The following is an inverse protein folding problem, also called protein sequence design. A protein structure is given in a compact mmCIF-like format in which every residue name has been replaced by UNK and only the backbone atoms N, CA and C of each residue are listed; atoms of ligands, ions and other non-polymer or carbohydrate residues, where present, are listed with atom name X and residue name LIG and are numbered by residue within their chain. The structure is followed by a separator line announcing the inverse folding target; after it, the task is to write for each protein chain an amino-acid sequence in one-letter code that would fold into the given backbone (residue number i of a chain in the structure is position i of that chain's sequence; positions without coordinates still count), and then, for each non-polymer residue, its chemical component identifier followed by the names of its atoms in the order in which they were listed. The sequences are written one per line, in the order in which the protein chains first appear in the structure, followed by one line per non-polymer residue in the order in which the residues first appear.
data_IF_467264451169
#
_entry.id   IF_467264451169
#
_cell.length_a   1.000
_cell.length_b   1.000
_cell.length_c   1.000
_cell.angle_alpha   90.00
_cell.angle_beta   90.00
_cell.angle_gamma   90.00
#
_symmetry.space_group_name_H-M   'P 1'
#
loop_
_entity.id
_entity.type
_entity.pdbx_description
1 polymer ?
#
# COMPACT_ATOMS: atom_id res chain seq x y z
N UNK A 1 22.02 -18.56 -41.96
CA UNK A 1 22.37 -18.48 -40.74
C UNK A 1 21.73 -19.16 -40.23
N UNK A 2 22.29 -19.95 -39.07
CA UNK A 2 21.68 -20.66 -37.72
C UNK A 2 21.64 -19.30 -36.51
N UNK A 3 21.13 -19.32 -36.14
CA UNK A 3 20.82 -17.86 -35.20
C UNK A 3 20.81 -18.90 -33.79
N UNK A 4 21.30 -18.37 -33.14
CA UNK A 4 20.48 -19.00 -31.64
C UNK A 4 20.18 -18.24 -30.59
N UNK A 5 18.83 -18.42 -29.51
CA UNK A 5 18.56 -17.74 -29.00
C UNK A 5 18.37 -17.78 -28.16
N UNK A 6 18.41 -17.60 -26.51
CA UNK A 6 18.80 -15.94 -26.35
C UNK A 6 20.37 -16.22 -27.37
N UNK A 7 20.35 -14.27 -27.59
CA UNK A 7 20.98 -13.84 -28.70
C UNK A 7 22.69 -13.70 -27.44
N UNK A 8 24.04 -14.30 -27.31
CA UNK A 8 25.13 -14.26 -26.94
C UNK A 8 24.46 -14.06 -24.97
N UNK A 9 23.67 -14.85 -24.49
CA UNK A 9 22.82 -14.28 -23.49
C UNK A 9 22.86 -15.76 -22.49
N UNK A 10 22.90 -15.97 -21.35
CA UNK A 10 22.49 -17.04 -20.51
C UNK A 10 22.30 -16.18 -19.50
N UNK A 11 21.59 -17.23 -18.31
CA UNK A 11 20.43 -16.74 -17.33
C UNK A 11 21.90 -16.93 -15.68
N UNK A 12 21.95 -16.50 -15.35
CA UNK A 12 22.60 -16.39 -13.93
C UNK A 12 22.06 -17.91 -13.31
N UNK A 13 23.12 -18.19 -12.07
CA UNK A 13 22.63 -19.39 -11.37
C UNK A 13 21.34 -19.17 -10.64
N UNK A 14 21.03 -17.97 -10.23
CA UNK A 14 20.03 -17.62 -9.11
C UNK A 14 18.73 -17.19 -10.32
N UNK A 15 18.88 -16.94 -11.54
CA UNK A 15 17.98 -16.84 -12.46
C UNK A 15 17.48 -17.92 -13.59
N UNK A 16 18.44 -18.93 -12.89
CA UNK A 16 17.69 -20.31 -13.86
C UNK A 16 16.62 -21.06 -13.57
N UNK A 17 15.83 -20.84 -12.06
CA UNK A 17 14.73 -21.57 -11.86
C UNK A 17 13.60 -20.77 -12.93
N UNK A 18 13.28 -19.61 -12.79
CA UNK A 18 12.05 -18.81 -13.95
C UNK A 18 12.69 -19.38 -14.73
N UNK A 19 14.00 -19.37 -15.63
CA UNK A 19 14.14 -19.59 -16.58
C UNK A 19 13.91 -20.63 -17.51
N UNK A 20 14.28 -21.67 -16.61
CA UNK A 20 13.71 -23.44 -16.83
C UNK A 20 12.32 -23.55 -17.02
N UNK A 21 11.35 -23.04 -15.94
CA UNK A 21 10.18 -22.75 -15.71
C UNK A 21 9.76 -22.50 -16.86
N UNK A 22 9.82 -20.78 -17.83
CA UNK A 22 9.47 -20.69 -18.79
C UNK A 22 9.87 -21.66 -19.82
N UNK A 23 10.73 -21.95 -20.15
CA UNK A 23 11.21 -22.92 -20.98
C UNK A 23 10.52 -23.70 -21.19
N UNK A 24 9.99 -24.80 -19.63
CA UNK A 24 9.32 -25.76 -19.89
C UNK A 24 7.52 -25.50 -19.91
N UNK A 25 7.76 -23.86 -20.71
CA UNK A 25 6.26 -23.98 -21.00
C UNK A 25 5.27 -23.06 -19.95
N UNK A 26 5.93 -22.93 -19.01
CA UNK A 26 5.04 -22.44 -17.66
C UNK A 26 4.26 -20.96 -18.30
N UNK A 27 3.18 -20.58 -17.90
CA UNK A 27 2.15 -20.13 -17.90
C UNK A 27 1.95 -18.75 -17.04
N UNK A 28 2.33 -18.95 -16.00
CA UNK A 28 2.14 -18.03 -15.00
C UNK A 28 3.23 -17.65 -14.18
N UNK A 29 4.40 -16.55 -13.77
CA UNK A 29 5.12 -16.72 -13.03
C UNK A 29 5.20 -15.06 -12.49
N UNK A 30 5.66 -15.13 -11.19
CA UNK A 30 5.83 -13.93 -10.26
C UNK A 30 7.43 -13.57 -9.71
N UNK A 31 7.95 -12.62 -10.16
CA UNK A 31 9.65 -12.71 -9.76
C UNK A 31 9.31 -11.28 -9.41
N UNK A 32 9.98 -11.44 -7.71
CA UNK A 32 9.54 -10.35 -6.74
C UNK A 32 11.41 -10.36 -6.45
N UNK A 33 11.85 -9.73 -6.86
CA UNK A 33 13.73 -9.76 -7.30
C UNK A 33 14.02 -8.10 -7.23
N UNK A 34 15.33 -8.22 -5.97
CA UNK A 34 15.86 -7.02 -5.71
C UNK A 34 16.22 -6.11 -6.42
N UNK A 35 16.69 -4.80 -6.47
CA UNK A 35 16.96 -3.80 -7.00
C UNK A 35 18.57 -4.64 -8.01
N UNK A 36 18.74 -4.45 -9.42
CA UNK A 36 19.98 -4.96 -9.91
C UNK A 36 19.99 -6.22 -10.12
N UNK A 37 18.71 -7.01 -9.59
CA UNK A 37 19.54 -8.81 -9.95
C UNK A 37 19.14 -8.96 -11.61
N UNK A 38 19.84 -8.15 -12.23
CA UNK A 38 19.03 -8.47 -13.69
C UNK A 38 17.95 -8.85 -14.28
N UNK A 39 16.34 -9.04 -13.99
CA UNK A 39 14.83 -9.07 -14.00
C UNK A 39 15.02 -8.75 -15.22
N UNK A 40 15.10 -7.70 -16.05
CA UNK A 40 14.69 -7.80 -17.27
C UNK A 40 15.24 -7.97 -18.01
N UNK A 41 16.48 -8.27 -17.88
CA UNK A 41 17.14 -9.39 -18.45
C UNK A 41 16.98 -10.65 -18.90
N UNK A 42 16.45 -11.30 -18.04
CA UNK A 42 15.61 -12.17 -18.20
C UNK A 42 14.52 -12.35 -18.78
N UNK A 43 13.55 -11.18 -18.81
CA UNK A 43 12.26 -11.11 -19.37
C UNK A 43 12.32 -10.73 -20.77
N UNK A 44 13.30 -9.59 -21.44
CA UNK A 44 13.24 -9.49 -22.60
C UNK A 44 13.95 -11.08 -23.50
N UNK A 45 14.82 -11.60 -23.14
CA UNK A 45 16.04 -12.94 -23.27
C UNK A 45 14.48 -13.60 -23.82
N UNK A 46 13.68 -14.03 -22.35
CA UNK A 46 12.31 -15.16 -23.02
C UNK A 46 11.67 -14.66 -23.87
N UNK A 47 11.34 -13.37 -24.31
CA UNK A 47 10.56 -12.83 -24.99
C UNK A 47 10.99 -13.01 -25.90
N UNK A 48 12.61 -12.83 -26.31
CA UNK A 48 13.34 -13.17 -27.62
C UNK A 48 12.75 -14.60 -28.22
N UNK A 49 13.14 -15.26 -26.93
CA UNK A 49 12.91 -17.13 -27.89
C UNK A 49 10.83 -17.15 -27.93
N UNK A 50 10.48 -16.51 -26.94
CA UNK A 50 9.01 -17.26 -26.59
C UNK A 50 8.23 -16.67 -28.58
N UNK A 51 8.79 -15.49 -29.23
CA UNK A 51 8.24 -15.36 -30.39
C UNK A 51 8.56 -15.89 -31.43
N UNK A 52 9.71 -17.01 -31.19
CA UNK A 52 9.84 -18.07 -32.18
C UNK A 52 9.40 -19.49 -31.78
N UNK A 53 9.03 -19.76 -30.65
CA UNK A 53 7.88 -20.68 -30.43
C UNK A 53 6.74 -20.85 -30.49
N UNK A 54 5.96 -19.77 -30.73
CA UNK A 54 4.76 -19.39 -31.00
C UNK A 54 4.62 -17.92 -31.68
N UNK A 55 4.17 -18.17 -33.17
CA UNK A 55 3.38 -17.11 -33.54
C UNK A 55 2.65 -16.18 -33.15
N UNK A 56 2.56 -15.13 -32.49
CA UNK A 56 1.78 -13.81 -32.29
C UNK A 56 2.37 -13.06 -31.53
N UNK A 57 1.47 -11.98 -30.69
CA UNK A 57 1.77 -10.70 -30.23
C UNK A 57 2.08 -10.74 -29.34
N UNK A 58 3.19 -9.87 -28.67
CA UNK A 58 4.04 -10.14 -27.05
C UNK A 58 4.09 -8.92 -26.76
N UNK A 59 4.05 -8.68 -26.05
CA UNK A 59 4.14 -7.09 -25.22
C UNK A 59 4.49 -7.27 -23.61
N UNK A 60 5.22 -5.83 -23.56
CA UNK A 60 5.88 -6.23 -22.67
C UNK A 60 5.43 -4.52 -21.76
N UNK A 61 4.95 -4.87 -20.74
CA UNK A 61 4.34 -3.51 -20.18
C UNK A 61 5.04 -2.84 -18.81
N UNK A 62 5.42 -1.57 -19.28
CA UNK A 62 5.41 -0.94 -17.70
C UNK A 62 4.47 0.11 -17.38
N UNK A 63 4.87 0.75 -16.24
CA UNK A 63 4.12 1.22 -15.34
C UNK A 63 3.21 2.42 -16.05
N UNK A 64 4.28 2.73 -17.18
CA UNK A 64 3.67 4.62 -17.81
C UNK A 64 4.07 3.87 -18.97
N UNK A 65 3.33 4.15 -20.62
CA UNK A 65 4.05 4.13 -21.65
C UNK A 65 5.11 5.15 -21.90
N UNK A 66 5.04 6.85 -20.95
CA UNK A 66 6.59 7.25 -21.61
C UNK A 66 7.78 6.47 -20.79
N UNK A 67 7.57 5.25 -19.78
CA UNK A 67 9.35 5.18 -19.18
C UNK A 67 9.36 3.94 -20.92
N UNK A 68 8.97 3.47 -21.48
CA UNK A 68 8.82 2.29 -22.06
C UNK A 68 10.18 2.92 -23.00
N UNK A 69 10.59 4.27 -23.67
CA UNK A 69 11.29 4.52 -24.35
C UNK A 69 12.73 4.74 -23.55
N UNK A 70 12.67 5.26 -22.08
CA UNK A 70 14.18 5.67 -21.75
C UNK A 70 14.06 3.99 -20.78
N UNK A 71 14.07 2.93 -20.23
CA UNK A 71 14.08 2.19 -19.03
C UNK A 71 14.27 0.86 -20.65
N UNK A 72 13.67 0.55 -21.36
CA UNK A 72 13.90 -0.68 -22.05
C UNK A 72 14.26 -0.01 -23.80
N UNK A 73 13.41 0.75 -24.83
CA UNK A 73 13.66 0.83 -25.98
C UNK A 73 15.33 1.73 -26.31
N UNK A 74 15.33 2.39 -25.46
CA UNK A 74 16.48 3.36 -25.98
C UNK A 74 17.64 2.82 -25.08
N UNK A 75 17.53 2.64 -23.77
CA UNK A 75 18.13 1.73 -22.68
C UNK A 75 19.44 1.33 -23.38
N UNK A 76 20.84 1.88 -22.95
CA UNK A 76 21.71 1.42 -23.12
C UNK A 76 22.61 0.46 -22.11
N UNK A 77 22.83 -0.64 -22.19
CA UNK A 77 23.56 -1.43 -21.18
C UNK A 77 25.08 -0.94 -21.27
N UNK A 78 25.48 -0.36 -20.05
CA UNK A 78 26.80 0.31 -19.54
C UNK A 78 27.94 -0.87 -19.73
N UNK A 79 27.91 -2.26 -19.72
CA UNK A 79 28.74 -3.54 -19.79
C UNK A 79 29.05 -3.32 -21.35
N UNK A 80 28.27 -3.37 -21.96
CA UNK A 80 28.53 -3.64 -23.41
C UNK A 80 28.37 -2.43 -24.63
N UNK A 81 27.87 -1.61 -23.64
CA UNK A 81 27.75 -0.13 -25.08
C UNK A 81 26.85 -0.32 -26.03
N UNK A 82 25.94 -1.41 -25.58
CA UNK A 82 24.69 -1.50 -26.90
C UNK A 82 23.37 -1.22 -26.19
N UNK A 83 22.48 -1.01 -26.95
CA UNK A 83 20.74 -1.00 -26.28
C UNK A 83 20.59 -2.40 -26.21
N UNK A 84 19.70 -2.65 -25.00
CA UNK A 84 19.28 -3.75 -23.88
C UNK A 84 18.17 -4.11 -25.23
N UNK A 85 17.49 -3.74 -26.40
CA UNK A 85 16.85 -4.25 -27.46
C UNK A 85 17.46 -4.69 -28.64
N UNK A 86 18.53 -4.24 -28.37
CA UNK A 86 19.37 -4.91 -29.64
C UNK A 86 20.33 -6.20 -29.52
N UNK A 87 20.68 -5.92 -27.60
CA UNK A 87 21.18 -7.51 -27.21
C UNK A 87 20.33 -8.69 -27.49
N UNK A 88 18.92 -8.10 -26.92
CA UNK A 88 17.99 -9.57 -26.93
C UNK A 88 17.15 -9.61 -28.70
N UNK A 89 17.10 -8.88 -29.12
CA UNK A 89 16.48 -8.93 -30.54
C UNK A 89 17.57 -8.58 -31.68
N UNK A 90 18.70 -9.44 -31.87
CA UNK A 90 19.57 -8.83 -32.83
C UNK A 90 18.84 -9.20 -34.59
N UNK A 91 19.66 -8.35 -35.08
CA UNK A 91 19.17 -7.61 -36.64
C UNK A 91 18.45 -8.88 -37.22
N UNK A 92 18.88 -9.95 -37.31
CA UNK A 92 18.94 -10.88 -38.14
C UNK A 92 17.42 -11.68 -37.88
N UNK A 93 16.57 -12.01 -36.73
CA UNK A 93 15.08 -11.95 -36.42
C UNK A 93 14.50 -10.88 -36.77
N UNK A 94 14.93 -9.46 -37.30
CA UNK A 94 13.88 -8.14 -37.09
C UNK A 94 13.69 -8.45 -38.67
N UNK A 95 12.17 -8.42 -38.92
CA UNK A 95 11.72 -7.52 -40.19
C UNK A 95 11.63 -6.17 -40.49
N UNK A 96 10.92 -5.94 -39.03
CA UNK A 96 10.74 -4.39 -39.27
C UNK A 96 10.82 -3.63 -37.70
N UNK A 97 11.70 -2.60 -37.57
CA UNK A 97 11.18 -1.84 -36.21
C UNK A 97 11.20 -0.56 -36.41
N UNK A 98 10.04 -0.71 -35.55
CA UNK A 98 8.82 0.71 -36.00
C UNK A 98 9.58 1.67 -34.67
N UNK A 99 10.11 2.59 -34.70
CA UNK A 99 10.92 3.56 -33.27
C UNK A 99 9.74 3.77 -32.73
N UNK A 100 8.74 5.02 -33.39
CA UNK A 100 7.49 5.16 -32.59
C UNK A 100 6.85 4.48 -32.07
N UNK A 101 6.55 3.69 -32.51
CA UNK A 101 5.41 2.71 -31.78
C UNK A 101 6.27 1.55 -30.54
N UNK A 102 8.04 1.69 -30.59
CA UNK A 102 8.03 0.91 -30.23
C UNK A 102 8.21 -0.93 -30.20
N UNK A 103 8.21 -1.03 -31.39
CA UNK A 103 7.35 -2.45 -31.80
C UNK A 103 8.28 -2.90 -32.78
N UNK A 104 8.53 -4.25 -32.56
CA UNK A 104 9.90 -5.07 -33.30
C UNK A 104 8.63 -5.83 -34.26
N UNK A 105 8.78 -6.46 -35.58
CA UNK A 105 8.15 -7.67 -36.15
C UNK A 105 9.09 -8.19 -36.67
N UNK A 106 8.94 -9.81 -36.28
CA UNK A 106 10.12 -10.86 -36.66
C UNK A 106 10.07 -11.37 -37.95
N UNK A 107 10.93 -11.78 -38.50
CA UNK A 107 10.75 -12.84 -39.74
C UNK A 107 9.83 -13.53 -39.85
N UNK A 108 9.11 -14.61 -38.73
CA UNK A 108 8.08 -15.44 -38.84
C UNK A 108 7.07 -14.62 -38.50
N UNK A 109 6.68 -13.49 -38.35
CA UNK A 109 5.33 -12.81 -38.57
C UNK A 109 5.06 -12.21 -37.11
N UNK A 110 5.97 -12.77 -36.06
CA UNK A 110 5.61 -12.33 -34.46
C UNK A 110 5.84 -11.37 -34.38
N UNK A 111 5.30 -10.28 -33.38
CA UNK A 111 5.48 -9.12 -32.60
C UNK A 111 5.84 -8.86 -31.15
N UNK A 112 6.78 -7.90 -30.51
CA UNK A 112 7.31 -7.71 -29.75
C UNK A 112 6.54 -6.03 -29.85
N UNK A 113 6.27 -5.41 -28.29
CA UNK A 113 5.71 -4.20 -28.35
C UNK A 113 5.81 -3.37 -26.88
N UNK A 114 6.77 -2.61 -26.95
CA UNK A 114 6.17 -1.90 -25.22
C UNK A 114 5.06 -1.18 -25.25
N UNK A 115 4.65 -1.21 -24.24
CA UNK A 115 2.68 -1.26 -23.98
C UNK A 115 3.11 -0.05 -22.19
N UNK A 116 2.15 0.49 -22.19
CA UNK A 116 1.95 0.85 -20.88
C UNK A 116 0.65 0.68 -20.29
N UNK A 117 1.14 0.29 -18.91
CA UNK A 117 -0.49 -0.14 -17.89
C UNK A 117 -1.64 0.92 -17.47
N UNK A 118 -0.50 2.12 -17.50
CA UNK A 118 -1.78 3.51 -18.17
C UNK A 118 -2.88 3.28 -18.81
N UNK A 119 -2.81 3.01 -19.92
CA UNK A 119 -3.82 3.15 -20.86
C UNK A 119 -4.04 1.75 -21.33
N UNK A 120 -4.28 1.18 -20.35
CA UNK A 120 -4.60 -0.60 -20.83
C UNK A 120 -6.26 -0.47 -21.54
N UNK A 121 -7.32 0.49 -21.35
CA UNK A 121 -8.32 0.51 -21.87
C UNK A 121 -8.22 0.52 -23.23
N UNK A 122 -7.01 1.27 -24.00
CA UNK A 122 -6.59 1.07 -25.41
C UNK A 122 -6.30 0.25 -25.69
N UNK A 123 -6.41 -1.31 -25.08
CA UNK A 123 -5.79 -2.12 -25.61
C UNK A 123 -7.34 -3.37 -25.79
N UNK A 124 -8.19 -2.98 -25.59
CA UNK A 124 -9.22 -3.69 -26.43
C UNK A 124 -9.40 -4.40 -27.43
N UNK A 125 -9.91 -5.55 -27.93
CA UNK A 125 -9.73 -5.57 -28.74
C UNK A 125 -8.22 -6.61 -29.73
N UNK A 126 -7.33 -6.57 -28.91
CA UNK A 126 -5.90 -7.01 -28.95
C UNK A 126 -5.88 -8.28 -28.68
N UNK A 127 -5.42 -9.25 -29.35
CA UNK A 127 -5.08 -10.67 -28.65
C UNK A 127 -3.65 -10.75 -28.41
N UNK A 128 -2.93 -10.12 -27.51
CA UNK A 128 -1.52 -10.87 -27.11
C UNK A 128 -1.67 -12.16 -26.56
N UNK A 129 -0.09 -13.49 -26.94
CA UNK A 129 0.14 -14.12 -26.13
C UNK A 129 0.96 -14.41 -25.45
N UNK A 130 1.73 -13.27 -25.28
CA UNK A 130 2.44 -13.37 -24.29
C UNK A 130 2.41 -11.88 -23.30
N UNK A 131 2.71 -12.15 -21.89
CA UNK A 131 2.54 -10.86 -21.42
C UNK A 131 3.66 -10.64 -20.24
N UNK A 132 4.30 -9.43 -20.69
CA UNK A 132 5.28 -9.49 -19.58
C UNK A 132 5.51 -7.79 -18.92
N UNK A 133 4.87 -7.93 -17.26
CA UNK A 133 4.65 -6.58 -16.62
C UNK A 133 6.23 -6.39 -15.99
N UNK A 134 6.96 -5.92 -16.65
CA UNK A 134 7.81 -4.95 -15.71
C UNK A 134 7.56 -3.76 -14.45
N UNK A 135 8.47 -4.17 -13.34
CA UNK A 135 8.06 -2.95 -12.03
C UNK A 135 6.23 -3.02 -11.66
N UNK A 136 5.71 -3.96 -12.09
CA UNK A 136 4.19 -4.60 -11.63
C UNK A 136 3.49 -4.11 -10.55
N UNK A 137 4.46 -3.36 -9.24
CA UNK A 137 4.28 -2.93 -7.72
C UNK A 137 3.67 -1.67 -8.09
N UNK A 138 4.48 -0.92 -9.44
CA UNK A 138 3.87 0.59 -9.82
C UNK A 138 2.61 0.57 -11.10
N UNK A 139 2.42 -0.79 -11.73
CA UNK A 139 1.54 -0.44 -12.82
C UNK A 139 0.20 -0.78 -12.16
N UNK A 140 -0.85 -0.19 -13.08
CA UNK A 140 -2.27 0.06 -12.69
C UNK A 140 -3.15 -1.84 -12.80
N UNK A 141 -3.56 -2.11 -11.53
CA UNK A 141 -3.97 -3.26 -11.03
C UNK A 141 -4.89 -3.82 -11.91
N UNK A 142 -5.89 -2.74 -12.35
CA UNK A 142 -7.04 -3.46 -13.18
C UNK A 142 -6.49 -3.74 -14.54
N UNK A 143 -5.20 -3.80 -14.82
CA UNK A 143 -4.65 -3.93 -16.36
C UNK A 143 -4.60 -5.41 -16.28
N UNK A 144 -4.17 -5.97 -15.38
CA UNK A 144 -4.18 -7.79 -15.16
C UNK A 144 -5.76 -7.90 -15.21
N UNK A 145 -6.42 -7.88 -14.77
CA UNK A 145 -7.69 -8.04 -14.38
C UNK A 145 -8.80 -8.23 -15.67
N UNK A 146 -8.33 -6.65 -16.03
CA UNK A 146 -8.58 -7.08 -17.91
C UNK A 146 -8.30 -7.93 -19.44
N UNK A 147 -6.88 -8.13 -18.59
CA UNK A 147 -6.21 -8.71 -19.92
C UNK A 147 -5.88 -10.45 -19.56
N UNK A 148 -5.81 -10.79 -18.13
CA UNK A 148 -6.01 -11.88 -17.68
C UNK A 148 -6.65 -13.12 -18.84
N UNK A 149 -8.24 -12.88 -19.23
CA UNK A 149 -9.18 -13.34 -19.78
C UNK A 149 -8.63 -13.80 -21.38
N UNK A 150 -8.50 -12.79 -22.01
CA UNK A 150 -7.16 -12.95 -23.28
C UNK A 150 -6.91 -13.95 -23.25
N UNK A 151 -5.63 -13.54 -22.44
CA UNK A 151 -4.91 -14.94 -21.97
C UNK A 151 -4.98 -16.21 -21.43
N UNK A 152 -6.17 -16.71 -21.21
CA UNK A 152 -7.05 -17.85 -21.23
C UNK A 152 -7.04 -18.01 -22.08
N UNK A 153 -7.94 -17.47 -22.92
CA UNK A 153 -8.50 -17.92 -24.14
C UNK A 153 -7.70 -18.62 -24.86
N UNK A 154 -6.74 -18.05 -25.11
CA UNK A 154 -5.95 -18.24 -26.52
C UNK A 154 -4.32 -19.46 -25.43
N UNK A 155 -4.38 -19.68 -24.72
CA UNK A 155 -3.24 -20.03 -23.78
C UNK A 155 -2.02 -19.76 -23.69
N UNK A 156 -2.30 -18.22 -23.67
CA UNK A 156 -0.67 -17.57 -23.58
C UNK A 156 -0.47 -17.32 -22.21
N UNK A 157 0.37 -16.80 -21.79
CA UNK A 157 1.36 -16.68 -20.45
C UNK A 157 1.85 -14.85 -20.28
N UNK A 158 1.69 -15.22 -18.94
CA UNK A 158 2.23 -13.88 -17.97
C UNK A 158 3.16 -13.96 -16.99
N UNK A 159 4.25 -12.85 -17.09
CA UNK A 159 4.97 -12.97 -16.06
C UNK A 159 5.17 -11.25 -15.17
N UNK A 160 5.27 -11.17 -13.84
CA UNK A 160 5.35 -10.31 -13.27
C UNK A 160 6.58 -10.18 -12.71
N UNK A 161 7.13 -8.82 -13.34
CA UNK A 161 8.66 -9.17 -12.17
C UNK A 161 8.36 -7.00 -11.31
N UNK A 162 8.90 -6.81 -10.32
CA UNK A 162 8.67 -6.57 -9.70
C UNK A 162 9.90 -6.07 -8.36
N UNK A 163 10.29 -4.59 -7.83
CA UNK A 163 10.38 -4.84 -6.75
C UNK A 163 9.50 -4.11 -5.96
N UNK A 164 9.36 -4.75 -4.42
CA UNK A 164 7.81 -4.12 -3.34
C UNK A 164 8.22 -2.70 -3.38
N UNK A 165 6.67 -2.61 -3.25
CA UNK A 165 6.30 -1.02 -2.78
C UNK A 165 5.24 -0.98 -2.02
N UNK A 166 5.65 -1.52 -0.39
CA UNK A 166 4.39 -2.16 0.30
C UNK A 166 3.47 -3.19 0.10
N UNK A 167 2.70 -3.02 1.28
CA UNK A 167 1.74 -4.25 0.38
C UNK A 167 0.53 -3.94 0.02
N UNK A 168 0.58 -3.86 -1.54
CA UNK A 168 -0.25 -3.63 -2.57
C UNK A 168 -0.68 -4.58 -3.26
N UNK A 169 -0.84 -4.59 -4.48
CA UNK A 169 -1.64 -5.42 -5.37
C UNK A 169 -0.36 -6.41 -5.61
N UNK A 170 1.04 -5.87 -6.03
CA UNK A 170 2.01 -6.79 -6.40
C UNK A 170 2.14 -7.95 -5.56
N UNK A 171 2.24 -7.45 -3.62
CA UNK A 171 2.25 -8.41 -2.54
C UNK A 171 1.25 -9.49 -2.82
N UNK A 172 -0.21 -9.04 -3.39
CA UNK A 172 -1.27 -10.41 -3.37
C UNK A 172 -0.92 -11.17 -4.34
N UNK A 173 -0.57 -10.88 -5.78
CA UNK A 173 0.11 -11.92 -6.47
C UNK A 173 1.29 -12.49 -6.66
N UNK A 174 1.72 -11.80 -5.46
CA UNK A 174 3.57 -12.98 -5.06
C UNK A 174 2.73 -14.15 -4.06
N UNK A 175 1.94 -13.47 -3.47
CA UNK A 175 1.24 -14.33 -1.83
C UNK A 175 0.26 -15.80 -2.99
N UNK A 176 -0.12 -15.74 -3.77
CA UNK A 176 -1.18 -15.99 -4.35
C UNK A 176 -0.08 -17.18 -6.00
N UNK A 177 0.89 -16.45 -6.39
CA UNK A 177 1.76 -16.95 -7.05
C UNK A 177 3.09 -18.24 -6.54
N UNK A 178 2.87 -17.96 -4.69
CA UNK A 178 3.81 -18.82 -3.89
C UNK A 178 2.99 -20.18 -3.67
N UNK A 179 1.51 -19.75 -3.54
CA UNK A 179 0.67 -20.77 -2.94
C UNK A 179 -0.47 -21.72 -4.07
N UNK A 180 0.01 -21.44 -4.70
CA UNK A 180 -0.67 -22.26 -6.31
C UNK A 180 0.44 -23.34 -7.11
N UNK A 181 0.28 -23.80 -7.38
CA UNK A 181 1.32 -25.20 -7.36
C UNK A 181 1.64 -25.05 -8.91
N UNK A 182 0.33 -24.25 -10.14
CA UNK A 182 0.96 -24.14 -11.18
C UNK A 182 1.30 -22.69 -11.92
N UNK A 183 1.77 -22.08 -10.79
CA UNK A 183 2.33 -20.79 -11.07
C UNK A 183 4.21 -21.06 -10.22
N UNK A 184 4.85 -20.05 -11.01
CA UNK A 184 6.37 -19.96 -10.62
C UNK A 184 6.09 -18.73 -9.79
N UNK A 185 6.54 -18.73 -8.37
CA UNK A 185 6.72 -17.65 -7.57
C UNK A 185 7.64 -17.60 -6.42
N UNK A 186 8.54 -16.50 -6.80
CA UNK A 186 9.51 -16.06 -6.12
C UNK A 186 10.16 -14.84 -5.34
N UNK A 187 10.52 -14.81 -4.48
CA UNK A 187 11.24 -13.95 -3.71
C UNK A 187 12.81 -13.91 -3.56
N UNK A 188 13.37 -12.77 -4.33
CA UNK A 188 14.97 -13.35 -4.23
C UNK A 188 15.50 -12.03 -3.69
N UNK A 189 16.19 -11.82 -2.95
CA UNK A 189 16.60 -11.26 -1.98
C UNK A 189 18.55 -10.82 -2.59
N UNK A 190 18.93 -10.05 -1.88
CA UNK A 190 20.25 -9.59 -2.26
C UNK A 190 21.87 -10.84 -2.12
N UNK A 191 21.22 -11.25 -0.56
CA UNK A 191 21.88 -12.08 -0.34
C UNK A 191 21.86 -13.17 -0.87
N UNK A 192 20.71 -14.25 -1.80
CA UNK A 192 20.81 -15.02 -2.38
C UNK A 192 21.48 -14.79 -3.97
N UNK A 193 21.95 -13.51 -4.35
CA UNK A 193 22.11 -13.58 -5.79
C UNK A 193 23.92 -13.04 -5.34
N UNK A 194 24.21 -12.45 -4.42
CA UNK A 194 25.66 -11.90 -4.14
C UNK A 194 25.94 -10.69 -5.05
N UNK A 195 25.45 -10.26 -5.77
CA UNK A 195 25.62 -9.25 -6.55
C UNK A 195 26.19 -8.48 -5.81
N UNK A 196 26.21 -7.79 -4.42
CA UNK A 196 26.39 -6.97 -4.25
C UNK A 196 27.05 -7.40 -3.03
N UNK A 197 28.48 -6.70 -2.49
CA UNK A 197 29.51 -7.23 -1.32
C UNK A 197 28.52 -6.10 -0.30
N UNK A 198 29.06 -7.25 1.18
CA UNK A 198 28.59 -6.76 2.37
C UNK A 198 28.90 -5.06 2.57
N UNK A 199 30.02 -4.57 2.21
CA UNK A 199 30.97 -3.06 2.56
C UNK A 199 29.81 -2.48 1.38
N UNK A 200 29.42 -2.80 0.24
CA UNK A 200 28.50 -1.72 -0.57
C UNK A 200 27.35 -1.53 -0.10
N UNK A 201 26.36 -2.99 0.07
CA UNK A 201 25.67 -3.06 1.19
C UNK A 201 25.29 -1.93 2.36
N UNK A 202 26.22 -1.87 3.21
CA UNK A 202 26.43 -1.33 4.37
C UNK A 202 26.73 -0.09 3.79
N UNK A 203 27.41 0.43 2.94
CA UNK A 203 27.20 2.29 2.38
C UNK A 203 26.15 2.47 1.75
N UNK A 204 25.84 1.50 1.20
CA UNK A 204 24.49 1.89 1.32
C UNK A 204 22.96 2.57 1.88
N UNK A 205 22.98 1.74 2.62
CA UNK A 205 22.13 1.61 4.22
C UNK A 205 22.84 2.74 5.09
N UNK A 206 23.87 3.35 5.18
CA UNK A 206 24.17 4.62 5.54
C UNK A 206 23.90 5.57 5.22
N UNK A 207 23.90 5.66 3.58
CA UNK A 207 23.66 6.65 2.93
C UNK A 207 21.84 6.94 2.77
N UNK A 208 21.09 5.89 3.00
CA UNK A 208 19.43 5.85 3.08
C UNK A 208 19.14 6.71 4.30
N UNK A 209 19.78 5.87 5.21
CA UNK A 209 19.59 6.59 6.43
C UNK A 209 20.17 7.95 7.02
N UNK A 210 21.07 8.64 6.27
CA UNK A 210 21.61 9.58 6.16
C UNK A 210 20.46 11.10 5.77
N UNK A 211 20.17 9.86 4.67
CA UNK A 211 18.95 10.93 4.00
C UNK A 211 17.64 10.85 3.72
N UNK A 212 17.16 9.97 4.88
CA UNK A 212 15.75 9.59 5.17
C UNK A 212 15.69 9.25 6.27
N UNK A 213 16.88 9.30 7.31
CA UNK A 213 16.54 9.17 8.96
C UNK A 213 16.53 7.85 9.05
N UNK A 214 17.02 7.21 10.46
CA UNK A 214 17.55 5.46 10.69
C UNK A 214 16.62 4.85 10.27
N UNK A 215 15.20 5.27 10.86
CA UNK A 215 14.28 4.10 10.56
C UNK A 215 13.74 3.47 9.30
N UNK A 216 13.70 5.27 8.65
CA UNK A 216 12.97 5.11 7.18
C UNK A 216 14.51 4.54 5.95
N UNK A 217 15.54 5.16 6.68
CA UNK A 217 16.58 4.70 5.32
C UNK A 217 17.07 3.07 5.70
N UNK A 218 16.50 2.51 6.87
CA UNK A 218 16.50 0.75 7.02
C UNK A 218 15.17 0.32 5.81
N UNK A 219 13.92 1.09 6.20
CA UNK A 219 13.03 0.29 5.90
C UNK A 219 13.24 0.46 4.07
N UNK A 220 13.71 1.56 3.43
CA UNK A 220 14.03 1.84 2.04
C UNK A 220 15.11 0.80 1.91
N UNK A 221 15.76 0.08 2.48
CA UNK A 221 17.18 -0.78 2.20
C UNK A 221 16.59 -2.38 2.08
N UNK A 222 15.73 -2.62 3.30
CA UNK A 222 14.68 -4.07 3.30
C UNK A 222 13.93 -4.08 1.85
N UNK A 223 13.59 -2.90 1.96
CA UNK A 223 13.13 -2.69 0.40
C UNK A 223 13.53 -3.55 -0.68
N UNK A 224 14.44 -2.39 -1.03
CA UNK A 224 15.09 -2.38 -2.08
C UNK A 224 15.59 -3.59 -2.69
N UNK A 225 16.42 -4.06 -1.39
CA UNK A 225 17.55 -5.13 -1.47
C UNK A 225 17.48 -6.64 -1.12
N UNK A 226 16.19 -6.36 0.30
CA UNK A 226 15.62 -7.66 0.78
C UNK A 226 14.60 -7.68 0.26
N UNK A 227 13.57 -7.45 -0.14
CA UNK A 227 12.12 -7.68 -1.01
C UNK A 227 11.31 -7.18 0.12
N UNK A 228 11.52 -6.51 1.19
CA UNK A 228 10.67 -6.41 1.93
C UNK A 228 9.43 -5.50 1.43
N UNK A 229 8.01 -6.30 1.86
CA UNK A 229 6.75 -5.32 1.37
C UNK A 229 6.43 -4.53 3.04
N UNK A 230 6.66 -4.74 3.97
CA UNK A 230 7.15 -3.95 5.13
C UNK A 230 7.67 -2.46 5.25
N UNK A 231 8.31 -2.11 4.07
CA UNK A 231 9.08 -0.75 3.86
C UNK A 231 8.04 0.29 4.13
N UNK A 232 8.15 1.64 4.41
CA UNK A 232 7.05 2.58 4.58
C UNK A 232 7.61 3.43 2.65
N UNK A 233 6.38 3.80 2.27
CA UNK A 233 6.52 4.63 1.11
C UNK A 233 7.28 5.81 1.24
N UNK A 234 8.63 5.80 0.28
CA UNK A 234 8.67 7.50 0.32
C UNK A 234 7.93 8.61 0.39
N UNK A 235 7.99 9.41 0.95
CA UNK A 235 7.11 10.78 1.38
C UNK A 235 5.82 10.11 2.19
N UNK A 236 5.75 8.99 2.52
CA UNK A 236 4.62 8.56 3.43
C UNK A 236 4.88 9.44 4.93
N UNK A 237 3.33 10.20 4.83
CA UNK A 237 3.09 10.97 6.09
C UNK A 237 3.31 10.65 7.15
N UNK A 238 2.79 9.13 7.65
CA UNK A 238 3.31 8.57 8.56
C UNK A 238 3.67 7.30 9.04
N UNK A 239 4.74 7.15 7.79
CA UNK A 239 5.10 5.85 7.84
C UNK A 239 5.91 5.72 9.63
N UNK A 240 6.54 6.62 9.19
CA UNK A 240 7.66 6.42 10.90
C UNK A 240 7.19 6.41 12.15
N UNK A 241 5.78 7.02 11.99
CA UNK A 241 4.87 7.03 13.29
C UNK A 241 3.96 5.68 13.24
N UNK A 242 4.02 5.27 12.24
CA UNK A 242 3.42 3.71 12.25
C UNK A 242 4.44 2.58 12.25
N UNK A 243 5.37 3.00 11.57
CA UNK A 243 6.69 1.67 12.53
C UNK A 243 7.11 2.09 13.61
N UNK A 244 6.91 3.41 14.83
CA UNK A 244 7.59 3.25 15.95
C UNK A 244 6.08 2.71 16.63
N UNK A 245 4.80 2.64 16.38
CA UNK A 245 3.74 1.58 17.28
C UNK A 245 3.72 0.42 16.70
N UNK A 246 4.29 -0.07 15.26
CA UNK A 246 4.54 -1.63 14.93
C UNK A 246 5.67 -1.94 16.43
N UNK A 247 6.60 -1.26 16.25
CA UNK A 247 7.73 -1.92 17.16
C UNK A 247 7.38 -1.92 18.93
N UNK A 248 6.29 -0.79 18.77
CA UNK A 248 6.00 -0.92 20.61
C UNK A 248 5.23 -1.99 20.82
N UNK A 249 4.94 -2.90 19.74
CA UNK A 249 3.53 -3.88 20.18
C UNK A 249 2.04 -3.83 20.44
N UNK A 250 1.93 -2.00 19.77
CA UNK A 250 0.55 -1.76 19.59
C UNK A 250 -0.11 -1.98 18.76
N UNK A 251 0.70 -2.60 17.32
CA UNK A 251 -0.54 -3.66 16.54
C UNK A 251 -0.17 -5.31 17.02
N UNK A 252 -1.19 -5.60 17.42
CA UNK A 252 -1.87 -6.44 18.42
C UNK A 252 -3.29 -6.92 18.66
N UNK A 253 -3.66 -8.10 19.25
CA UNK A 253 -5.02 -8.50 19.14
C UNK A 253 -5.49 -7.39 20.34
N UNK A 254 -6.85 -6.82 19.72
CA UNK A 254 -7.52 -5.47 20.69
C UNK A 254 -8.94 -5.92 20.28
N UNK A 255 -9.49 -7.21 21.43
CA UNK A 255 -11.39 -7.35 20.94
C UNK A 255 -12.05 -6.46 21.61
N UNK A 256 -12.72 -6.36 21.05
CA UNK A 256 -14.42 -5.54 21.73
C UNK A 256 -14.43 -5.73 22.83
N UNK A 257 -14.63 -4.54 23.86
CA UNK A 257 -14.91 -4.46 25.24
C UNK A 257 -16.30 -3.93 25.39
N UNK A 258 -17.52 -5.36 25.77
CA UNK A 258 -18.74 -4.36 25.79
C UNK A 258 -19.05 -3.36 26.83
N UNK A 259 -18.42 -3.51 27.70
CA UNK A 259 -17.95 -2.36 28.76
C UNK A 259 -18.57 -0.97 28.54
N UNK A 260 -17.44 -0.64 27.10
CA UNK A 260 -17.19 0.97 27.07
C UNK A 260 -18.38 0.80 25.28
N UNK A 261 -18.12 1.71 24.89
CA UNK A 261 -19.39 2.46 23.93
C UNK A 261 -18.04 2.68 22.95
N UNK A 262 -18.49 1.99 21.47
CA UNK A 262 -17.54 2.05 20.14
C UNK A 262 -17.84 3.57 19.95
N UNK A 263 -17.17 4.38 19.49
CA UNK A 263 -17.45 5.31 18.46
C UNK A 263 -16.64 5.33 17.12
N UNK A 264 -17.34 5.72 15.95
CA UNK A 264 -16.58 5.91 14.79
C UNK A 264 -16.03 6.80 14.24
N UNK A 265 -15.13 7.09 13.10
CA UNK A 265 -14.53 8.05 12.51
C UNK A 265 -15.41 7.63 10.93
N UNK A 266 -15.47 8.89 9.83
CA UNK A 266 -15.93 8.37 8.57
C UNK A 266 -15.43 9.27 7.67
N UNK A 267 -14.80 8.86 6.87
CA UNK A 267 -14.60 9.75 5.59
C UNK A 267 -15.70 9.09 4.57
N UNK A 268 -16.55 10.35 3.95
CA UNK A 268 -17.43 9.73 2.62
C UNK A 268 -17.78 10.10 1.45
N UNK A 269 -16.99 8.98 0.82
CA UNK A 269 -16.94 9.28 -1.02
C UNK A 269 -18.43 8.59 -1.69
N UNK A 270 -18.58 9.05 -2.72
CA UNK A 270 -19.87 8.27 -2.85
C UNK A 270 -19.41 7.46 -4.30
N UNK A 271 -18.93 8.31 -5.23
CA UNK A 271 -17.55 7.10 -5.99
C UNK A 271 -16.57 6.92 -5.67
N UNK A 272 -15.92 7.53 -4.99
CA UNK A 272 -14.98 7.17 -4.46
C UNK A 272 -15.02 6.08 -2.82
N UNK A 273 -13.96 6.04 -2.50
CA UNK A 273 -14.43 5.02 -1.25
C UNK A 273 -14.77 5.30 0.35
N UNK A 274 -16.24 5.17 0.90
CA UNK A 274 -15.80 5.24 2.30
C UNK A 274 -15.73 4.82 3.36
N UNK A 275 -14.82 5.38 3.80
CA UNK A 275 -13.92 4.39 4.90
C UNK A 275 -14.35 5.05 6.59
N UNK A 276 -14.32 3.97 7.31
CA UNK A 276 -14.77 3.85 8.66
C UNK A 276 -13.83 2.83 9.65
N UNK A 277 -13.62 3.75 10.69
CA UNK A 277 -12.61 3.56 12.01
C UNK A 277 -13.35 3.24 12.75
N UNK A 278 -13.32 2.62 13.86
CA UNK A 278 -13.95 1.74 14.64
C UNK A 278 -13.34 1.97 15.97
N UNK A 279 -13.66 2.41 17.36
CA UNK A 279 -13.04 2.82 18.40
C UNK A 279 -13.28 2.77 19.88
N UNK A 280 -13.04 2.29 20.39
CA UNK A 280 -13.34 2.40 21.91
C UNK A 280 -11.85 3.56 22.69
N UNK A 281 -12.51 4.19 23.80
CA UNK A 281 -11.68 5.00 24.64
C UNK A 281 -11.50 4.42 25.84
N UNK A 282 -10.56 4.09 26.03
CA UNK A 282 -10.26 3.23 27.70
C UNK A 282 -9.05 3.82 28.22
N UNK A 283 -9.32 4.34 29.53
CA UNK A 283 -8.10 4.59 30.41
C UNK A 283 -6.64 5.67 29.52
N UNK A 284 -7.73 6.05 28.49
CA UNK A 284 -6.65 7.25 28.09
C UNK A 284 -5.93 6.62 26.68
N UNK A 285 -6.32 5.60 26.41
CA UNK A 285 -6.03 4.96 25.07
C UNK A 285 -6.78 4.21 24.01
N UNK A 286 -6.54 4.67 22.98
CA UNK A 286 -7.10 4.51 22.00
C UNK A 286 -7.34 3.59 21.53
N UNK A 287 -8.24 2.48 21.93
CA UNK A 287 -8.27 1.32 21.06
C UNK A 287 -8.74 0.78 19.49
N UNK A 288 -8.27 0.74 18.57
CA UNK A 288 -8.61 0.58 17.35
C UNK A 288 -9.48 -0.80 17.14
N UNK A 289 -10.61 -0.90 17.38
CA UNK A 289 -11.44 -2.24 17.06
C UNK A 289 -11.68 -3.18 16.07
N UNK A 290 -11.72 -2.64 14.98
CA UNK A 290 -11.70 -2.03 13.72
C UNK A 290 -11.84 -1.68 12.28
N UNK A 291 -11.88 -1.41 11.45
CA UNK A 291 -11.98 -0.75 9.91
C UNK A 291 -12.85 -1.60 8.92
N UNK A 292 -13.56 -0.78 8.13
CA UNK A 292 -14.40 -0.90 7.32
C UNK A 292 -14.08 0.05 5.87
N UNK A 293 -14.26 -0.34 4.99
CA UNK A 293 -14.10 0.27 3.71
C UNK A 293 -14.93 -0.45 2.35
N UNK A 294 -15.69 0.07 1.88
CA UNK A 294 -16.35 -0.13 0.36
C UNK A 294 -16.52 1.38 0.00
N UNK A 295 -17.09 1.05 -1.63
CA UNK A 295 -17.30 2.07 -2.84
C UNK A 295 -18.47 2.05 -3.17
N UNK A 296 -18.97 2.70 -3.97
CA UNK A 296 -20.50 2.58 -4.60
C UNK A 296 -21.53 2.04 -3.87
N UNK A 297 -21.99 2.31 -2.77
CA UNK A 297 -22.74 1.99 -1.76
C UNK A 297 -23.54 3.54 -1.28
N UNK A 298 -25.21 3.39 -1.51
CA UNK A 298 -26.12 4.10 -0.66
C UNK A 298 -25.93 3.93 1.21
N UNK A 299 -26.60 5.15 1.69
CA UNK A 299 -26.43 5.61 3.05
C UNK A 299 -26.56 4.19 3.72
N UNK A 300 -27.92 3.58 3.15
CA UNK A 300 -28.70 2.76 4.43
C UNK A 300 -27.81 1.49 3.97
N UNK A 301 -26.74 0.96 3.33
CA UNK A 301 -25.67 -0.29 3.05
C UNK A 301 -25.07 0.25 4.83
N UNK A 302 -24.43 1.02 4.76
CA UNK A 302 -23.37 1.96 5.91
C UNK A 302 -23.96 1.71 6.97
N UNK A 303 -25.80 1.90 7.09
CA UNK A 303 -26.15 1.82 8.36
C UNK A 303 -26.45 0.33 8.88
N UNK A 304 -26.44 -0.56 7.88
CA UNK A 304 -26.60 -1.86 7.52
C UNK A 304 -25.31 -2.41 8.42
N UNK A 305 -24.23 -2.20 7.67
CA UNK A 305 -22.55 -2.80 8.30
C UNK A 305 -22.59 -2.26 9.73
N UNK A 306 -22.87 -1.06 10.46
CA UNK A 306 -23.06 -0.63 11.87
C UNK A 306 -24.01 -1.75 12.36
N UNK A 307 -25.09 -1.84 11.93
CA UNK A 307 -25.89 -2.62 12.73
C UNK A 307 -25.59 -4.34 12.93
N UNK A 308 -24.52 -4.88 11.92
CA UNK A 308 -24.45 -6.00 12.05
C UNK A 308 -22.65 -5.82 12.91
N UNK A 309 -21.97 -5.22 12.80
CA UNK A 309 -20.87 -5.35 13.83
C UNK A 309 -21.35 -5.75 14.84
N UNK A 310 -22.59 -5.43 15.54
CA UNK A 310 -23.17 -5.45 16.74
C UNK A 310 -22.87 -5.03 17.95
N UNK A 311 -21.53 -3.71 17.50
CA UNK A 311 -21.35 -3.23 18.65
C UNK A 311 -22.20 -2.15 19.43
N UNK A 312 -21.84 -1.41 20.59
CA UNK A 312 -22.79 -0.57 21.12
C UNK A 312 -22.25 1.00 21.06
N UNK A 313 -22.96 1.35 19.83
CA UNK A 313 -22.54 2.83 19.54
C UNK A 313 -22.71 3.96 20.53
N UNK A 314 -21.83 4.56 20.71
CA UNK A 314 -21.95 6.41 21.35
C UNK A 314 -22.00 7.34 20.34
N UNK A 315 -21.13 7.86 19.88
CA UNK A 315 -20.99 8.59 18.78
C UNK A 315 -20.37 8.34 17.65
N UNK A 316 -21.17 8.66 15.92
CA UNK A 316 -20.19 8.72 14.50
C UNK A 316 -19.96 9.88 14.57
N UNK A 317 -18.51 10.31 14.26
CA UNK A 317 -18.23 11.74 13.65
C UNK A 317 -17.64 11.38 12.21
N UNK A 318 -18.62 12.47 11.67
CA UNK A 318 -18.79 12.54 10.27
C UNK A 318 -17.81 13.70 9.85
N UNK A 319 -17.33 14.03 8.65
CA UNK A 319 -16.74 14.92 7.94
C UNK A 319 -17.48 16.35 7.99
N UNK A 320 -17.35 17.30 7.90
CA UNK A 320 -17.66 18.43 7.82
C UNK A 320 -18.49 18.68 7.02
N UNK A 321 -18.51 18.47 5.31
CA UNK A 321 -19.41 18.56 4.59
C UNK A 321 -19.95 17.41 4.33
N UNK A 322 -20.51 16.44 5.09
CA UNK A 322 -21.72 15.52 5.46
C UNK A 322 -22.69 16.83 5.49
N UNK A 323 -22.69 17.65 5.68
CA UNK A 323 -23.60 18.86 6.12
C UNK A 323 -24.49 19.71 4.97
N UNK A 324 -24.22 19.74 4.07
CA UNK A 324 -24.90 20.60 2.51
C UNK A 324 -26.03 19.36 2.22
N UNK A 325 -26.93 20.32 1.89
CA UNK A 325 -27.85 19.13 1.00
C UNK A 325 -27.19 19.43 0.05
N UNK A 326 -27.65 17.52 -0.66
CA UNK A 326 -27.10 17.80 -2.50
C UNK A 326 -28.22 17.36 -3.23
N UNK A 327 -27.92 18.37 -4.77
CA UNK A 327 -29.26 18.30 -5.55
C UNK A 327 -29.16 16.69 -6.06
N UNK A 328 -29.90 15.93 -5.80
CA UNK A 328 -29.87 14.74 -6.56
C UNK A 328 -30.36 13.34 -5.14
N UNK A 329 -30.66 13.94 -3.87
CA UNK A 329 -30.47 13.09 -2.82
C UNK A 329 -31.64 13.08 -2.23
N UNK A 330 -32.49 13.81 -3.11
CA UNK A 330 -34.31 14.15 -2.51
C UNK A 330 -33.89 15.25 -1.72
N UNK A 331 -32.85 16.47 -1.31
CA UNK A 331 -33.30 17.37 -0.36
C UNK A 331 -32.93 17.40 0.68
N UNK A 332 -31.97 15.92 0.83
CA UNK A 332 -31.70 15.62 2.29
C UNK A 332 -30.22 15.62 2.43
N UNK A 333 -29.70 16.20 3.11
CA UNK A 333 -27.80 16.34 3.23
C UNK A 333 -27.67 14.37 3.71
N UNK A 334 -26.39 13.76 3.67
CA UNK A 334 -25.93 12.50 4.47
C UNK A 334 -25.88 12.72 5.96
N UNK A 335 -26.10 13.66 6.54
CA UNK A 335 -26.11 13.61 7.96
C UNK A 335 -27.69 13.06 8.53
N UNK A 336 -28.27 14.12 7.48
CA UNK A 336 -30.31 13.78 7.30
C UNK A 336 -30.34 11.97 7.33
N UNK A 337 -29.78 12.02 6.29
CA UNK A 337 -30.06 10.53 5.74
C UNK A 337 -29.46 9.08 7.18
N UNK A 338 -28.05 9.19 7.61
CA UNK A 338 -27.44 8.91 8.58
C UNK A 338 -28.58 8.92 9.83
N UNK A 339 -29.23 10.00 10.22
CA UNK A 339 -29.89 10.11 11.45
C UNK A 339 -31.31 9.68 11.09
N UNK A 340 -31.25 9.24 9.88
CA UNK A 340 -33.33 8.66 10.03
C UNK A 340 -33.15 7.54 9.86
N UNK A 341 -31.78 6.57 9.93
CA UNK A 341 -31.48 5.18 10.20
C UNK A 341 -31.45 4.90 11.38
N UNK A 342 -31.45 5.43 12.31
CA UNK A 342 -31.48 5.55 13.73
C UNK A 342 -30.12 4.35 14.32
N UNK A 343 -29.22 4.88 13.78
CA UNK A 343 -27.92 3.47 14.37
C UNK A 343 -26.94 4.16 15.62
N UNK A 344 -27.31 5.55 15.80
CA UNK A 344 -26.73 5.67 16.77
C UNK A 344 -26.95 7.51 17.09
N UNK A 345 -25.91 8.15 17.54
CA UNK A 345 -25.40 9.64 17.49
C UNK A 345 -24.53 9.89 16.53
N UNK A 346 -24.89 11.04 15.64
CA UNK A 346 -24.09 11.70 14.64
C UNK A 346 -23.74 13.05 14.96
N UNK A 347 -21.94 13.34 14.57
CA UNK A 347 -21.58 14.80 15.17
C UNK A 347 -20.85 14.95 14.04
N UNK A 348 -20.38 15.96 13.49
CA UNK A 348 -19.64 16.38 12.68
C UNK A 348 -18.09 16.83 13.26
N UNK A 349 -17.05 16.57 12.57
CA UNK A 349 -15.79 17.36 13.15
C UNK A 349 -15.43 18.33 12.41
N UNK A 350 -14.49 19.19 13.34
CA UNK A 350 -14.48 20.51 13.31
C UNK A 350 -13.26 20.75 11.94
N UNK A 351 -13.98 21.92 11.23
CA UNK A 351 -13.05 21.74 10.15
C UNK A 351 -11.81 22.30 10.41
N UNK A 352 -11.01 22.24 10.80
CA UNK A 352 -9.59 22.41 10.67
C UNK A 352 -8.54 22.61 10.10
N UNK A 353 -8.65 22.65 8.73
CA UNK A 353 -7.60 21.92 7.53
C UNK A 353 -6.72 20.57 7.71
N UNK A 354 -6.47 20.49 6.95
CA UNK A 354 -6.09 19.10 6.57
C UNK A 354 -4.23 18.50 7.28
N UNK A 355 -3.74 19.83 7.43
CA UNK A 355 -2.29 19.99 7.92
C UNK A 355 -2.54 19.54 9.49
N UNK A 356 -3.89 20.48 10.00
CA UNK A 356 -3.59 20.29 11.34
C UNK A 356 -4.29 18.81 12.14
N UNK A 357 -4.83 18.30 10.95
CA UNK A 357 -5.22 17.13 11.28
C UNK A 357 -4.51 15.70 10.86
N UNK A 358 -3.24 16.06 10.23
CA UNK A 358 -2.21 15.35 9.83
C UNK A 358 -1.45 15.60 11.57
N UNK A 359 -0.83 16.90 11.81
CA UNK A 359 -0.45 16.69 13.12
C UNK A 359 -1.23 15.90 14.48
N UNK A 360 -2.67 16.56 14.35
CA UNK A 360 -3.01 15.21 15.17
C UNK A 360 -3.11 13.90 15.41
N UNK A 361 -3.30 13.24 13.97
CA UNK A 361 -2.81 11.85 14.03
C UNK A 361 -1.59 11.77 14.48
N UNK A 362 -0.32 12.20 13.66
CA UNK A 362 0.85 11.98 14.72
C UNK A 362 1.21 12.17 16.32
N UNK A 363 0.53 13.21 16.62
CA UNK A 363 0.26 13.27 18.09
C UNK A 363 -0.82 11.83 18.94
N UNK A 364 -1.37 11.56 18.26
CA UNK A 364 -2.37 10.47 18.82
C UNK A 364 -1.97 8.65 18.20
N UNK A 365 -1.09 8.82 17.02
CA UNK A 365 -0.59 7.35 17.40
C UNK A 365 -0.04 6.58 18.26
N UNK A 366 0.82 7.53 19.24
CA UNK A 366 1.49 6.92 20.87
C UNK A 366 0.29 6.74 21.39
N UNK A 367 -0.79 6.17 21.22
CA UNK A 367 -1.71 6.10 22.48
C UNK A 367 -2.62 5.06 21.96
N UNK A 368 -2.99 4.82 20.52
CA UNK A 368 -3.22 3.98 19.64
C UNK A 368 -2.96 2.61 19.52
N UNK A 369 -4.08 1.68 20.31
CA UNK A 369 -3.81 0.12 20.32
C UNK A 369 -4.65 -0.37 18.66
N UNK A 370 -4.23 -0.83 17.44
CA UNK A 370 -5.25 -1.52 16.65
C UNK A 370 -4.50 -2.86 17.02
N UNK A 371 -6.00 -3.67 16.48
CA UNK A 371 -6.20 -4.99 15.86
C UNK A 371 -5.52 -5.45 14.72
N UNK A 372 -4.53 -6.22 15.17
CA UNK A 372 -3.94 -6.86 13.81
C UNK A 372 -4.54 -6.99 12.52
N UNK A 373 -5.75 -7.72 12.94
CA UNK A 373 -6.56 -8.63 12.08
C UNK A 373 -7.71 -7.35 11.58
N UNK A 374 -8.83 -7.31 11.87
CA UNK A 374 -9.65 -6.19 11.87
C UNK A 374 -8.82 -4.89 10.99
N UNK A 375 -7.84 -4.37 11.71
CA UNK A 375 -7.51 -3.33 10.97
C UNK A 375 -6.11 -3.42 10.09
N UNK A 376 -5.87 -4.32 9.64
CA UNK A 376 -5.04 -4.41 8.94
C UNK A 376 -4.60 -3.62 7.83
N UNK A 377 -5.98 -3.88 6.50
CA UNK A 377 -6.11 -3.43 5.46
C UNK A 377 -6.05 -1.71 5.74
N UNK A 378 -6.54 -0.96 7.01
CA UNK A 378 -6.83 0.49 7.36
C UNK A 378 -5.18 0.67 7.60
N UNK A 379 -4.34 0.09 8.43
CA UNK A 379 -2.96 0.42 8.62
C UNK A 379 -2.11 0.26 7.29
N UNK A 380 -2.11 -0.26 6.53
CA UNK A 380 -1.93 -0.30 5.08
C UNK A 380 -1.76 0.37 3.91
N UNK A 381 -3.15 1.09 4.33
CA UNK A 381 -3.90 2.20 3.81
C UNK A 381 -2.75 3.71 4.53
N UNK A 382 -2.87 3.51 5.91
CA UNK A 382 -2.16 4.87 6.60
C UNK A 382 -0.94 4.59 5.93
N UNK A 383 0.10 3.25 6.22
CA UNK A 383 1.64 3.11 5.83
C UNK A 383 1.61 3.78 4.51
N UNK A 384 0.63 3.31 3.31
CA UNK A 384 0.94 4.43 2.17
C UNK A 384 0.11 5.63 1.79
N UNK A 385 -0.21 6.40 2.55
CA UNK A 385 -0.49 7.67 2.88
C UNK A 385 0.25 8.81 2.60
N UNK A 386 1.08 9.02 1.24
CA UNK A 386 2.26 9.58 0.99
C UNK A 386 2.02 11.40 0.12
N UNK A 387 2.89 11.89 -0.14
CA UNK A 387 3.22 13.31 -0.93
C UNK A 387 4.17 12.55 -2.07
N UNK A 388 3.27 13.22 -3.32
CA UNK A 388 4.18 13.22 -4.29
C UNK A 388 5.48 13.73 -4.63
N UNK A 389 6.55 13.13 -4.68
CA UNK A 389 8.26 13.89 -4.81
C UNK A 389 8.08 14.90 -6.10
N UNK A 390 8.17 15.22 -6.39
CA UNK A 390 8.28 16.53 -7.76
C UNK A 390 10.02 16.60 -7.95
N UNK A 391 10.40 16.06 -9.11
CA UNK A 391 11.82 15.91 -9.18
C UNK A 391 11.97 16.52 -9.92
N UNK A 392 11.56 17.58 -10.62
CA UNK A 392 11.65 19.35 -11.02
C UNK A 392 12.43 20.26 -9.83
N UNK A 393 11.76 20.11 -8.82
CA UNK A 393 11.80 21.05 -7.91
C UNK A 393 12.28 20.10 -6.62
N UNK A 394 12.65 18.75 -6.72
CA UNK A 394 13.45 18.21 -6.20
C UNK A 394 12.93 18.14 -4.75
N UNK A 395 11.62 18.23 -3.95
CA UNK A 395 10.94 18.16 -3.03
C UNK A 395 9.20 17.47 -3.00
N UNK A 396 9.54 16.83 -1.87
CA UNK A 396 8.14 16.59 -2.09
C UNK A 396 6.85 17.53 -1.95
N UNK A 397 5.96 16.85 -2.40
CA UNK A 397 4.57 17.96 -2.48
C UNK A 397 3.89 18.33 -1.18
N UNK A 398 3.67 19.74 -1.03
CA UNK A 398 2.78 20.32 0.59
C UNK A 398 2.07 19.54 0.86
N UNK A 399 0.80 18.96 -0.31
CA UNK A 399 -0.51 18.28 -0.28
C UNK A 399 -0.21 16.53 -0.44
N UNK A 400 -0.31 15.78 0.41
CA UNK A 400 -0.34 14.02 -0.32
C UNK A 400 -1.35 13.93 -1.12
N UNK A 401 -0.81 13.44 -1.90
CA UNK A 401 -1.64 12.47 -3.13
C UNK A 401 -3.14 12.35 -3.00
N UNK A 402 -4.13 12.48 -3.61
CA UNK A 402 -5.20 12.22 -3.61
C UNK A 402 -5.58 10.51 -4.50
N UNK A 403 -5.36 9.51 -3.72
CA UNK A 403 -5.72 8.03 -3.98
C UNK A 403 -6.27 7.35 -3.00
N UNK A 404 -6.39 5.87 -3.64
CA UNK A 404 -7.49 5.08 -2.56
C UNK A 404 -6.57 5.01 -1.21
N UNK A 405 -5.32 5.44 -0.87
CA UNK A 405 -5.14 5.80 0.50
C UNK A 405 -6.09 7.43 1.51
N UNK A 406 -5.85 8.23 0.31
CA UNK A 406 -6.26 9.14 1.10
C UNK A 406 -7.37 9.42 2.45
N UNK A 407 -8.83 8.23 1.56
CA UNK A 407 -9.92 8.20 2.72
C UNK A 407 -9.74 7.47 4.07
N UNK A 408 -9.25 6.27 3.91
CA UNK A 408 -8.70 5.88 5.37
C UNK A 408 -8.08 6.86 6.36
N UNK A 409 -7.09 7.41 5.58
CA UNK A 409 -6.58 8.69 6.21
C UNK A 409 -6.96 9.48 6.48
N UNK A 410 -8.32 10.12 5.93
CA UNK A 410 -9.10 11.26 5.98
C UNK A 410 -9.78 10.92 7.39
N UNK A 411 -10.49 9.96 7.44
CA UNK A 411 -11.03 9.29 8.35
C UNK A 411 -10.07 9.04 9.62
N UNK A 412 -9.12 8.79 9.35
CA UNK A 412 -7.88 8.51 11.07
C UNK A 412 -8.18 10.12 11.23
N UNK A 413 -7.43 10.76 10.38
CA UNK A 413 -7.63 12.26 11.08
C UNK A 413 -8.68 13.19 11.75
N UNK A 414 -9.90 12.44 10.89
CA UNK A 414 -11.27 13.08 12.04
C UNK A 414 -11.47 12.50 13.19
N UNK A 415 -10.79 11.23 13.24
CA UNK A 415 -10.64 9.90 14.79
C UNK A 415 -10.01 11.43 15.62
N UNK A 416 -8.78 11.81 15.02
CA UNK A 416 -7.81 12.32 15.81
C UNK A 416 -8.24 13.46 16.07
N UNK A 417 -8.94 14.30 15.42
CA UNK A 417 -9.61 15.67 15.57
C UNK A 417 -10.54 15.33 16.98
N UNK A 418 -11.35 14.21 16.96
CA UNK A 418 -12.65 14.64 17.32
C UNK A 418 -12.57 13.61 18.51
N UNK A 419 -11.56 12.70 18.96
CA UNK A 419 -11.68 11.52 19.55
C UNK A 419 -11.74 12.42 21.36
N UNK A 420 -10.84 13.23 21.63
CA UNK A 420 -10.66 14.08 22.61
C UNK A 420 -12.18 14.46 23.24
N UNK A 421 -12.83 14.98 23.00
CA UNK A 421 -14.36 15.48 22.65
C UNK A 421 -14.87 13.84 23.19
N UNK A 422 -14.84 13.38 22.45
CA UNK A 422 -15.87 11.60 23.38
C UNK A 422 -15.29 11.23 24.51
N UNK A 423 -14.31 11.94 25.43
CA UNK A 423 -13.49 11.33 26.48
C UNK A 423 -14.35 12.13 27.15
N UNK A 424 -15.43 11.69 28.57
CA UNK A 424 -16.58 11.95 29.31
C UNK A 424 -15.31 13.12 30.31
N UNK A 425 -15.79 14.76 30.27
CA UNK A 425 -15.42 15.36 31.24
C UNK A 425 -16.01 14.82 32.54
N UNK A 426 -14.54 14.53 33.23
CA UNK A 426 -15.09 14.45 34.67
C UNK A 426 -15.18 15.61 35.39
N UNK A 427 -16.75 15.86 35.65
CA UNK A 427 -17.48 16.64 36.55
C UNK A 427 -16.18 17.23 37.39
N UNK A 428 -15.59 17.85 37.80
CA UNK A 428 -14.78 18.11 38.93
C UNK A 428 -15.43 18.11 39.77
N UNK A 429 -15.27 16.64 40.70
CA UNK A 429 -16.34 16.32 41.86
C UNK A 429 -15.98 17.39 43.48
N UNK A 430 -17.08 18.26 43.81
CA UNK A 430 -16.99 18.91 44.47
C UNK A 430 -15.74 18.18 45.83
N UNK A 431 -14.96 18.95 46.38
CA UNK A 431 -14.49 18.08 47.70
C UNK A 431 -15.42 17.99 48.51
N UNK A 432 -16.34 18.21 48.97
CA UNK A 432 -17.44 17.24 50.14
C UNK A 432 -17.77 16.01 49.62
N UNK A 433 -18.22 15.94 48.05
CA UNK A 433 -18.77 14.22 47.54
C UNK A 433 -17.81 13.24 47.42
N UNK A 434 -16.39 13.29 47.46
CA UNK A 434 -15.23 12.86 47.21
C UNK A 434 -15.11 12.02 48.87
N UNK A 435 -15.91 12.32 49.92
CA UNK A 435 -16.32 11.24 51.18
C UNK A 435 -17.54 10.49 51.41
N UNK A 436 -18.27 10.72 50.36
CA UNK A 436 -19.68 10.18 50.75
C UNK A 436 -20.42 9.08 49.95
N UNK A 437 -19.60 8.92 48.79
CA UNK A 437 -19.90 7.45 47.90
C UNK A 437 -18.76 6.53 48.05
N UNK A 438 -19.40 5.46 49.39
CA UNK A 438 -18.99 3.76 49.82
C UNK A 438 -18.28 3.40 48.29
N UNK A 439 -17.26 2.73 48.44
CA UNK A 439 -16.38 1.76 48.18
C UNK A 439 -15.57 1.94 46.82
N UNK A 440 -15.93 2.75 46.22
CA UNK A 440 -14.83 2.78 44.93
C UNK A 440 -13.84 4.36 45.09
N UNK A 441 -12.76 4.52 45.28
CA UNK A 441 -12.15 5.82 45.18
C UNK A 441 -11.18 5.76 43.99
N UNK A 442 -11.69 6.17 42.87
CA UNK A 442 -10.60 6.48 41.65
C UNK A 442 -9.52 7.76 42.28
N UNK A 443 -8.45 6.90 42.46
CA UNK A 443 -7.20 7.88 42.75
C UNK A 443 -6.66 8.00 41.83
N UNK A 444 -6.06 9.42 41.32
CA UNK A 444 -4.76 9.56 40.39
C UNK A 444 -3.72 9.16 40.65
N UNK A 445 -2.67 8.60 39.94
CA UNK A 445 -1.32 8.41 40.27
C UNK A 445 -0.35 9.72 41.18
N UNK A 446 -0.67 11.12 40.88
CA UNK A 446 -0.92 12.11 41.31
C UNK A 446 -1.39 12.59 43.02
N UNK A 447 -2.20 11.97 43.14
CA UNK A 447 -3.10 11.43 44.55
C UNK A 447 -1.90 10.79 45.09
N UNK A 448 -1.70 9.84 45.22
CA UNK A 448 -0.97 8.49 45.61
C UNK A 448 0.19 9.43 45.50
N UNK A 449 0.96 10.03 45.01
CA UNK A 449 2.32 10.75 44.77
C UNK A 449 2.18 11.79 46.43
N UNK A 450 0.92 12.24 46.52
CA UNK A 450 1.04 13.33 46.96
C UNK A 450 0.53 12.84 48.15
N UNK A 451 -0.10 11.35 48.64
CA UNK A 451 0.00 11.09 49.87
C UNK A 451 0.95 10.17 50.73
N UNK A 452 1.96 9.17 49.56
CA UNK A 452 3.15 8.71 49.73
C UNK A 452 4.21 10.03 50.40
N UNK A 453 3.96 11.63 50.00
CA UNK A 453 5.13 12.44 50.51
C UNK A 453 4.69 12.76 51.85
N UNK A 454 3.01 13.10 51.87
CA UNK A 454 2.43 13.53 53.31
C UNK A 454 3.06 12.25 54.00
N UNK A 455 2.75 10.97 54.05
CA UNK A 455 3.25 10.08 55.18
C UNK A 455 4.62 10.44 54.91
N UNK A 456 5.56 10.45 54.17
CA UNK A 456 7.40 10.03 54.66
C UNK A 456 7.50 11.52 55.10
N UNK A 457 6.56 12.55 55.09
CA UNK A 457 7.01 13.74 56.04
C UNK A 457 6.63 13.25 57.46
N UNK A 458 5.46 12.74 57.60
CA UNK A 458 4.87 12.72 58.99
C UNK A 458 6.06 11.74 59.69
N UNK A 459 6.36 10.67 59.19
CA UNK A 459 7.56 9.68 59.20
C UNK A 459 9.05 10.30 59.69
N UNK A 460 9.12 11.39 59.35
CA UNK A 460 10.07 12.46 59.43
C UNK A 460 10.79 13.54 60.56
N UNK A 461 9.45 13.90 60.61
CA UNK A 461 9.34 15.25 61.76
C UNK A 461 7.34 15.00 63.01
N UNK A 462 7.33 13.31 62.70
CA UNK A 462 6.77 13.09 64.02
C UNK A 462 7.35 12.27 65.27
#
# INVERSE_FOLDING_TARGET
MNISLPNNWSPRDYQKPLWNYLGDGGKRAVACWHRRSGKDAVMLNHNACALFEHVGNYWYMLPEYNQCRKAVWDAVNPHTGVKRIDEAFPSEIIKNKLNQEMKIETINGSTFQLMGSDNYNALVGSTPYGITYSEYSLSNPNSWGFLSPILLENNGWAIFNGTPRGKNHFKAIVDDAISEKDWFGEILTVDQTGVFTQEQLLGELKRLQAQHGEVFGKAIWLQEYYCSFEAAIPGSVWGEDIAKIVQRGQVTSVPYDNTYPVFTAWDLGRDDATSIWFYQIIANELRIIDFYQDNFKEIPFYAQVLRDKKYTYKTHWLPHDAKPKRLGMGGKSILQQLIAEDVGQFALVPNMGRDKGIQAARATFPRCFFDSEKCGIGLEHLKSYHRKYDEAARKFSDEPVHDEHSHPADAFRYLSLSWRQSVPQSTPMSQNEKFSAGNVVNVSFGDLKKAHLKKKRRERYG
#
